data_IF_140812652566
#
_entry.id   IF_140812652566
#
_cell.length_a   1.000
_cell.length_b   1.000
_cell.length_c   1.000
_cell.angle_alpha   90.00
_cell.angle_beta   90.00
_cell.angle_gamma   90.00
#
_symmetry.space_group_name_H-M   'P 1'
#
loop_
_entity.id
_entity.type
_entity.pdbx_description
1 polymer ?
#
# COMPACT_ATOMS: atom_id res chain seq x y z
N UNK A 1 0.10 -2.11 -19.29
CA UNK A 1 0.73 -2.23 -17.81
C UNK A 1 -0.62 -2.58 -16.66
N UNK A 2 -0.05 -3.71 -16.06
CA UNK A 2 -1.12 -3.67 -15.21
C UNK A 2 -1.21 -2.80 -13.82
N UNK A 3 -2.04 -2.29 -13.68
CA UNK A 3 -2.25 -1.64 -11.98
C UNK A 3 -1.87 -2.08 -10.97
N UNK A 4 -1.83 -3.59 -11.13
CA UNK A 4 -1.68 -4.25 -9.99
C UNK A 4 0.23 -4.25 -9.58
N UNK A 5 0.77 -4.49 -10.52
CA UNK A 5 2.06 -4.50 -10.71
C UNK A 5 2.86 -3.03 -10.76
N UNK A 6 1.98 -2.41 -11.03
CA UNK A 6 2.73 -0.54 -11.00
C UNK A 6 2.58 -0.20 -9.51
N UNK A 7 1.28 -0.29 -8.65
CA UNK A 7 0.86 -0.07 -7.24
C UNK A 7 2.30 -1.31 -7.01
N UNK A 8 2.31 -2.87 -6.92
CA UNK A 8 3.30 -3.00 -6.08
C UNK A 8 4.41 -2.74 -6.38
N UNK A 9 4.71 -2.38 -7.21
CA UNK A 9 6.91 -1.47 -7.17
C UNK A 9 6.61 -0.27 -6.44
N UNK A 10 5.69 0.20 -6.68
CA UNK A 10 5.50 1.66 -5.34
C UNK A 10 5.94 1.52 -4.69
N UNK A 11 4.54 0.31 -4.13
CA UNK A 11 5.00 0.18 -2.32
C UNK A 11 6.05 -0.78 -2.10
N UNK A 12 6.30 -1.51 -2.75
CA UNK A 12 7.91 -2.60 -2.47
C UNK A 12 9.54 -1.29 -2.32
N UNK A 13 9.09 -0.12 -3.14
CA UNK A 13 9.97 0.69 -3.25
C UNK A 13 10.23 1.71 -1.83
N UNK A 14 8.95 2.29 -1.72
CA UNK A 14 9.16 3.12 -0.37
C UNK A 14 8.98 1.90 0.86
N UNK A 15 8.58 0.94 0.96
CA UNK A 15 8.18 0.24 2.14
C UNK A 15 9.53 -1.05 1.68
N UNK A 16 10.08 -0.87 1.55
CA UNK A 16 11.94 -2.02 1.49
C UNK A 16 12.13 -2.39 2.63
N UNK A 17 12.24 -3.48 3.45
CA UNK A 17 12.59 -3.81 4.32
C UNK A 17 11.74 -3.87 5.68
N UNK A 18 11.28 -2.78 5.45
CA UNK A 18 9.63 -2.90 6.52
C UNK A 18 8.46 -3.78 6.06
N UNK A 19 7.83 -3.46 4.49
CA UNK A 19 6.66 -4.80 4.38
C UNK A 19 6.85 -6.27 4.27
N UNK A 20 5.68 -6.45 5.08
CA UNK A 20 5.80 -8.37 5.05
C UNK A 20 4.39 -8.41 4.28
N UNK A 21 3.41 -7.77 4.52
CA UNK A 21 2.15 -7.96 3.52
C UNK A 21 1.65 -7.09 2.56
N UNK A 22 1.24 -7.63 1.18
CA UNK A 22 0.40 -6.99 0.27
C UNK A 22 -0.41 -7.58 -0.20
N UNK A 23 -1.84 -6.64 0.29
CA UNK A 23 -3.10 -7.75 -0.57
C UNK A 23 -3.77 -6.55 -1.73
N UNK A 24 -4.19 -7.25 -2.55
CA UNK A 24 -4.86 -6.62 -3.34
C UNK A 24 -6.34 -7.10 -3.84
N UNK A 25 -7.06 -6.36 -3.76
CA UNK A 25 -8.61 -6.17 -3.78
C UNK A 25 -9.53 -5.16 -5.06
N UNK A 26 -9.46 -5.87 -5.99
CA UNK A 26 -10.16 -4.75 -7.57
C UNK A 26 -10.96 -5.44 -8.36
N UNK A 27 -11.99 -5.16 -8.68
CA UNK A 27 -12.31 -3.49 -8.39
C UNK A 27 -13.59 -4.03 -6.97
N UNK A 28 -13.09 -2.77 -5.96
CA UNK A 28 -13.80 -2.62 -4.90
C UNK A 28 -14.26 -1.14 -4.55
N UNK A 29 -15.85 -1.46 -4.01
CA UNK A 29 -16.33 -0.16 -3.25
C UNK A 29 -16.48 1.05 -4.77
N UNK A 30 -15.95 0.99 -5.90
CA UNK A 30 -16.17 2.04 -6.32
C UNK A 30 -15.17 2.59 -7.34
N UNK A 31 -13.55 2.32 -6.59
CA UNK A 31 -12.45 2.16 -6.33
C UNK A 31 -12.23 1.24 -7.90
N UNK A 32 -10.54 1.52 -8.58
CA UNK A 32 -10.23 0.61 -9.37
C UNK A 32 -9.36 -0.59 -8.86
N UNK A 33 -8.97 -0.03 -7.33
CA UNK A 33 -8.33 -1.14 -6.68
C UNK A 33 -7.54 -0.40 -5.49
N UNK A 34 -8.39 -1.59 -4.22
CA UNK A 34 -8.05 -1.38 -3.33
C UNK A 34 -6.57 -2.16 -2.48
N UNK A 35 -5.58 -1.64 -2.02
CA UNK A 35 -4.70 -1.75 -1.05
C UNK A 35 -4.44 -2.28 0.39
N UNK A 36 -4.42 -3.17 1.00
CA UNK A 36 -3.31 -3.78 2.45
C UNK A 36 -2.32 -3.45 2.05
N UNK A 37 -1.78 -3.02 2.89
CA UNK A 37 -0.34 -2.99 3.04
C UNK A 37 -0.38 -3.76 4.57
N UNK A 38 0.59 -4.53 4.63
CA UNK A 38 0.83 -4.70 6.87
C UNK A 38 2.62 -4.66 6.31
N UNK A 39 2.94 -4.15 7.29
CA UNK A 39 4.59 -3.57 7.91
C UNK A 39 4.40 -4.61 8.97
N UNK A 40 5.96 -5.15 9.00
CA UNK A 40 6.33 -6.08 10.00
C UNK A 40 6.73 -4.71 11.31
N UNK A 41 6.83 -3.13 10.92
CA UNK A 41 7.16 -2.35 11.94
C UNK A 41 6.82 -1.01 11.70
N UNK A 42 7.14 -0.33 11.85
CA UNK A 42 6.69 0.96 11.41
C UNK A 42 8.15 1.79 11.66
N UNK A 43 8.64 1.74 10.29
CA UNK A 43 9.59 2.59 10.05
C UNK A 43 10.04 4.39 10.85
N UNK A 44 11.05 4.72 11.07
CA UNK A 44 11.19 6.08 11.46
C UNK A 44 10.29 7.40 10.67
N UNK A 45 10.71 7.09 8.87
CA UNK A 45 10.26 8.24 8.06
C UNK A 45 8.79 7.98 7.66
N UNK A 46 8.06 7.24 8.16
CA UNK A 46 6.58 6.61 8.02
C UNK A 46 5.77 7.64 7.18
N UNK A 47 5.49 8.82 7.71
CA UNK A 47 4.99 9.74 7.34
C UNK A 47 5.33 10.42 5.89
N UNK A 48 6.74 10.13 5.42
CA UNK A 48 6.99 10.92 4.73
C UNK A 48 7.04 9.96 3.49
N UNK A 49 7.43 8.29 3.81
CA UNK A 49 7.20 7.32 3.30
C UNK A 49 5.80 6.61 2.37
N UNK A 50 4.84 7.17 3.56
CA UNK A 50 3.21 7.17 2.86
C UNK A 50 2.95 8.19 1.94
N UNK A 51 2.98 9.42 2.32
CA UNK A 51 2.80 10.77 1.58
C UNK A 51 3.76 10.60 -0.27
N UNK A 52 4.86 9.85 0.11
CA UNK A 52 5.31 9.66 -1.17
C UNK A 52 4.56 8.47 -2.00
N UNK A 53 4.62 7.67 -0.99
CA UNK A 53 3.43 6.59 -1.62
C UNK A 53 2.60 6.91 -2.53
N UNK A 54 1.95 7.59 -1.72
CA UNK A 54 0.47 8.02 -1.52
C UNK A 54 0.59 8.84 -3.29
N UNK A 55 1.07 9.85 -3.19
CA UNK A 55 1.75 10.41 -4.54
C UNK A 55 1.73 10.27 -5.71
N UNK A 56 2.77 8.81 -5.44
CA UNK A 56 2.85 8.32 -6.63
C UNK A 56 1.80 7.40 -7.44
N UNK A 57 1.43 6.94 -6.40
CA UNK A 57 0.26 6.22 -6.94
C UNK A 57 -0.83 6.77 -7.53
N UNK A 58 -1.32 8.52 -7.02
CA UNK A 58 -1.89 9.13 -7.23
C UNK A 58 -1.75 9.33 -8.72
N UNK A 59 -0.53 9.53 -8.98
CA UNK A 59 -0.03 9.86 -10.32
C UNK A 59 -0.05 8.88 -11.57
N UNK A 60 -0.60 7.37 -11.21
CA UNK A 60 -1.10 6.64 -12.02
C UNK A 60 -2.30 7.10 -12.72
N UNK A 61 -3.03 7.73 -12.01
CA UNK A 61 -4.31 8.41 -12.96
C UNK A 61 -5.48 7.19 -12.69
N UNK A 62 -5.37 6.32 -11.62
CA UNK A 62 -6.46 5.00 -10.70
C UNK A 62 -6.73 5.78 -9.53
N UNK A 63 -8.26 5.33 -9.38
CA UNK A 63 -8.77 5.42 -8.01
C UNK A 63 -8.31 4.47 -7.20
N UNK A 64 -7.42 4.83 -6.36
CA UNK A 64 -6.46 3.37 -6.16
C UNK A 64 -7.19 3.85 -3.74
N UNK A 65 -7.80 3.11 -3.31
CA UNK A 65 -7.84 2.99 -2.43
C UNK A 65 -6.49 2.22 -1.41
N UNK A 66 -6.53 2.59 -0.03
CA UNK A 66 -4.82 2.12 0.42
C UNK A 66 -5.22 2.23 2.33
N UNK A 67 -4.98 0.97 2.37
CA UNK A 67 -5.19 1.06 4.24
C UNK A 67 -3.31 0.32 4.25
N UNK A 68 -2.81 1.01 4.92
CA UNK A 68 -1.34 1.17 5.91
C UNK A 68 -1.91 0.34 7.62
N UNK A 69 -1.17 -0.86 7.68
CA UNK A 69 -1.15 -0.89 9.07
C UNK A 69 -0.43 -2.07 9.29
N UNK A 70 0.18 -2.27 10.83
CA UNK A 70 1.01 -2.85 11.60
C UNK A 70 0.85 -4.43 11.57
N UNK A 71 0.87 -5.70 11.12
CA UNK A 71 0.54 -6.97 11.20
C UNK A 71 0.79 -6.97 12.71
N UNK A 72 1.38 -6.57 13.55
CA UNK A 72 0.67 -6.97 15.36
C UNK A 72 -0.81 -6.59 15.56
N UNK A 73 -1.28 -5.66 14.90
CA UNK A 73 -2.55 -5.18 14.78
C UNK A 73 -3.62 -5.92 14.07
N UNK A 74 -3.14 -6.66 13.13
CA UNK A 74 -4.32 -7.12 11.73
C UNK A 74 -4.20 -8.57 12.48
N UNK A 75 -4.39 -9.02 14.28
CA UNK A 75 -5.07 -10.37 14.50
C UNK A 75 -6.33 -9.70 15.17
N UNK A 76 -7.28 -9.84 14.38
CA UNK A 76 -8.82 -10.22 15.23
C UNK A 76 -8.74 -11.70 16.18
N UNK A 77 -8.97 -11.42 17.55
CA UNK A 77 -9.08 -12.24 18.16
C UNK A 77 -9.79 -13.99 17.80
#
# INVERSE_FOLDING_TARGET
>A
MDLKQAVSQIINEEWDGALEELTFEGPYEGEDLFVFVGLRHEPQDFEERNARMRHRVRDLGYDVGMVVDLVDDLVPA
#
